data_IF_071130888723
#
_entry.id   IF_071130888723
#
_cell.length_a   1.000
_cell.length_b   1.000
_cell.length_c   1.000
_cell.angle_alpha   90.00
_cell.angle_beta   90.00
_cell.angle_gamma   90.00
#
_symmetry.space_group_name_H-M   'P 1'
#
loop_
_entity.id
_entity.type
_entity.pdbx_description
1 polymer ?
#
# COMPACT_ATOMS: atom_id res chain seq x y z
N UNK A 1 3.53 20.97 19.27
CA UNK A 1 2.51 20.05 19.45
C UNK A 1 1.50 20.91 18.55
N UNK A 2 0.59 21.16 17.96
CA UNK A 2 -0.27 21.90 17.24
C UNK A 2 0.59 22.15 15.90
N UNK A 3 1.32 22.12 15.40
CA UNK A 3 2.37 22.85 14.63
C UNK A 3 1.99 22.06 13.05
N UNK A 4 2.34 23.15 12.16
CA UNK A 4 2.40 21.57 10.60
C UNK A 4 3.50 22.71 9.81
N UNK A 5 3.88 22.00 8.78
CA UNK A 5 5.29 22.52 7.93
C UNK A 5 4.65 22.07 6.13
N UNK A 6 5.00 23.73 5.46
CA UNK A 6 4.25 23.38 4.31
C UNK A 6 5.68 22.70 3.64
N UNK A 7 5.33 21.94 2.41
CA UNK A 7 6.49 21.17 1.92
C UNK A 7 6.40 21.93 0.37
N UNK A 8 8.07 21.57 -0.25
CA UNK A 8 8.33 21.81 -1.42
C UNK A 8 9.11 20.83 -1.30
N UNK A 9 9.64 20.28 -2.99
CA UNK A 9 10.73 19.61 -3.58
C UNK A 9 10.95 20.20 -4.93
N UNK A 10 12.48 20.54 -4.73
CA UNK A 10 12.97 20.73 -5.97
C UNK A 10 13.64 19.41 -7.09
N UNK A 11 13.23 19.25 -8.43
CA UNK A 11 13.61 18.11 -9.28
C UNK A 11 15.12 18.18 -9.92
N UNK A 12 15.61 17.79 -9.11
CA UNK A 12 17.58 17.87 -9.07
C UNK A 12 17.69 17.20 -10.47
N UNK A 13 16.83 16.26 -11.16
CA UNK A 13 17.29 15.69 -12.39
C UNK A 13 17.23 17.49 -13.22
N UNK A 14 16.64 18.21 -13.33
CA UNK A 14 16.23 19.61 -13.81
C UNK A 14 17.64 20.32 -14.08
N UNK A 15 18.39 20.01 -13.07
CA UNK A 15 19.99 20.49 -12.80
C UNK A 15 20.90 20.54 -13.48
N UNK A 16 20.88 18.90 -14.12
CA UNK A 16 22.40 18.43 -14.73
C UNK A 16 22.17 18.89 -16.19
N UNK A 17 23.69 19.56 -16.11
CA UNK A 17 24.27 19.95 -17.41
C UNK A 17 25.70 19.06 -18.19
N UNK A 18 25.27 19.04 -19.55
CA UNK A 18 26.41 18.68 -20.01
C UNK A 18 27.40 19.42 -19.81
N UNK A 19 29.17 19.27 -19.50
CA UNK A 19 30.27 19.85 -19.53
C UNK A 19 31.18 19.17 -20.22
N UNK A 20 32.27 19.93 -20.67
CA UNK A 20 33.49 19.26 -21.24
C UNK A 20 33.95 18.50 -20.47
N UNK A 21 34.02 18.02 -19.20
CA UNK A 21 34.56 17.09 -18.34
C UNK A 21 33.51 16.16 -18.09
N UNK A 22 32.33 16.43 -18.69
CA UNK A 22 30.98 15.11 -18.05
C UNK A 22 29.89 15.66 -17.74
N UNK A 23 28.98 15.31 -17.13
CA UNK A 23 27.99 15.84 -16.66
C UNK A 23 27.69 16.66 -15.61
N UNK A 24 26.89 17.38 -15.04
CA UNK A 24 27.53 18.64 -13.86
C UNK A 24 25.98 19.23 -13.23
N UNK A 25 26.18 19.20 -12.30
CA UNK A 25 25.30 20.09 -11.84
C UNK A 25 25.60 21.74 -11.80
N UNK A 26 24.26 22.35 -12.31
CA UNK A 26 24.27 23.53 -12.68
C UNK A 26 23.77 24.69 -11.31
N UNK A 27 24.86 24.36 -10.04
CA UNK A 27 24.62 24.94 -9.11
C UNK A 27 23.75 26.60 -8.63
N UNK A 28 24.40 27.53 -10.03
CA UNK A 28 23.81 28.29 -9.97
C UNK A 28 22.17 28.66 -10.06
N UNK A 29 21.83 27.78 -11.18
CA UNK A 29 20.93 27.47 -11.71
C UNK A 29 20.25 27.20 -10.24
N UNK A 30 20.35 26.27 -9.62
CA UNK A 30 19.59 25.60 -8.62
C UNK A 30 19.55 26.40 -7.19
N UNK A 31 20.26 27.09 -7.22
CA UNK A 31 19.98 28.45 -5.81
C UNK A 31 19.16 29.03 -6.51
N UNK A 32 19.04 29.60 -7.86
CA UNK A 32 18.26 30.71 -8.11
C UNK A 32 16.37 29.96 -7.68
N UNK A 33 16.31 28.52 -7.89
CA UNK A 33 15.41 28.12 -7.97
C UNK A 33 14.94 27.89 -6.32
N UNK A 34 15.80 27.42 -5.83
CA UNK A 34 15.53 27.44 -3.97
C UNK A 34 15.24 28.19 -3.45
N UNK A 35 15.90 29.71 -4.20
CA UNK A 35 15.75 31.00 -3.31
C UNK A 35 13.90 31.31 -3.35
N UNK A 36 13.25 30.99 -4.79
CA UNK A 36 12.19 31.30 -5.30
C UNK A 36 11.20 30.52 -4.16
N UNK A 37 11.92 29.13 -4.27
CA UNK A 37 10.92 28.02 -3.45
C UNK A 37 10.62 28.37 -2.15
N UNK A 38 11.98 28.89 -1.75
CA UNK A 38 11.55 29.37 0.14
C UNK A 38 10.99 30.71 0.35
N UNK A 39 11.08 31.58 -0.28
CA UNK A 39 10.25 32.64 -0.48
C UNK A 39 8.66 32.37 -0.94
N UNK A 40 8.25 31.55 -1.72
CA UNK A 40 7.14 30.63 -1.91
C UNK A 40 6.75 30.32 -0.80
N UNK A 41 7.23 28.93 -0.11
CA UNK A 41 6.62 28.19 1.18
C UNK A 41 6.71 29.12 2.42
N UNK A 42 7.62 30.11 2.52
CA UNK A 42 7.28 31.40 3.10
C UNK A 42 5.91 32.27 3.28
N UNK A 43 5.61 32.73 1.83
CA UNK A 43 4.26 33.05 1.42
C UNK A 43 3.18 32.33 1.84
N UNK A 44 3.33 30.78 1.57
CA UNK A 44 1.97 30.48 1.79
C UNK A 44 1.74 29.51 3.49
N UNK A 45 2.43 30.13 4.35
CA UNK A 45 2.23 30.44 6.05
C UNK A 45 1.20 31.60 5.95
N UNK A 46 1.67 32.58 4.97
CA UNK A 46 1.05 33.59 5.62
C UNK A 46 -0.53 33.51 4.85
N UNK A 47 -0.45 32.55 3.85
CA UNK A 47 -2.30 32.01 2.92
C UNK A 47 -2.86 31.28 3.18
N UNK A 48 -2.29 30.18 4.62
CA UNK A 48 -2.88 29.35 4.59
C UNK A 48 -3.92 29.42 5.83
N UNK A 49 -5.00 28.43 5.70
CA UNK A 49 -6.34 29.28 6.60
C UNK A 49 -6.09 27.68 7.29
N UNK A 50 -5.80 27.23 8.71
CA UNK A 50 -5.73 26.40 9.61
C UNK A 50 -6.89 26.35 10.60
N UNK A 51 -7.06 24.74 10.60
CA UNK A 51 -8.48 24.32 10.86
C UNK A 51 -8.81 24.63 12.48
N UNK A 52 -7.85 25.23 13.04
CA UNK A 52 -7.68 25.45 14.64
C UNK A 52 -6.90 26.60 14.84
N UNK A 53 -7.29 27.56 15.83
CA UNK A 53 -6.37 28.83 16.10
C UNK A 53 -5.32 29.22 16.70
N UNK A 54 -4.80 27.63 17.64
CA UNK A 54 -3.56 27.25 17.81
C UNK A 54 -2.77 26.93 17.23
N UNK A 55 -3.17 25.99 15.95
CA UNK A 55 -2.23 25.82 14.97
C UNK A 55 -2.05 27.35 14.00
N UNK A 56 -2.54 28.26 14.07
CA UNK A 56 -2.67 29.53 13.32
C UNK A 56 -1.39 29.85 14.23
N UNK A 57 -1.46 30.35 15.55
CA UNK A 57 -0.58 31.23 16.45
C UNK A 57 0.71 30.11 16.00
N UNK A 58 0.97 28.74 16.42
CA UNK A 58 2.15 27.81 16.49
C UNK A 58 3.14 28.07 15.01
N UNK A 59 2.29 27.81 13.89
CA UNK A 59 2.67 28.01 12.80
C UNK A 59 3.20 29.36 12.25
N UNK A 60 2.21 30.63 12.59
CA UNK A 60 3.08 31.96 12.50
C UNK A 60 4.33 32.08 13.41
N UNK A 61 4.51 31.60 14.53
CA UNK A 61 5.34 31.54 15.42
C UNK A 61 6.32 31.13 14.84
N UNK A 62 6.32 30.12 14.73
CA UNK A 62 7.88 29.44 14.11
C UNK A 62 7.98 29.48 12.59
N UNK A 63 6.95 29.74 11.86
CA UNK A 63 7.58 29.61 10.43
C UNK A 63 7.81 28.48 9.72
N UNK A 64 7.82 26.87 9.98
CA UNK A 64 8.88 26.07 9.59
C UNK A 64 8.08 25.47 8.51
N UNK A 65 9.08 25.70 7.63
CA UNK A 65 8.76 25.10 5.93
C UNK A 65 9.90 23.94 5.82
N UNK A 66 9.69 23.20 4.62
CA UNK A 66 10.28 21.65 4.65
C UNK A 66 10.43 21.95 2.87
N UNK A 67 11.56 22.41 2.06
CA UNK A 67 12.00 21.83 0.77
C UNK A 67 12.91 20.90 1.34
N UNK A 68 12.43 20.46 0.42
CA UNK A 68 13.20 18.73 0.06
C UNK A 68 13.76 18.46 -1.55
N UNK A 69 13.54 17.40 -1.80
CA UNK A 69 14.68 17.39 -3.51
C UNK A 69 13.77 16.00 -3.74
N UNK A 70 13.42 15.97 -5.28
CA UNK A 70 12.69 14.44 -5.57
C UNK A 70 13.80 14.44 -7.03
N UNK A 71 13.87 13.34 -7.84
CA UNK A 71 14.13 13.26 -9.15
C UNK A 71 16.30 12.80 -8.97
N UNK A 72 16.37 12.53 -7.84
CA UNK A 72 17.48 12.33 -7.26
C UNK A 72 18.21 11.39 -7.90
N UNK A 73 17.72 9.84 -8.10
CA UNK A 73 18.21 8.52 -9.31
C UNK A 73 17.82 9.36 -10.34
N UNK A 74 17.06 9.70 -10.92
CA UNK A 74 17.52 10.43 -12.37
C UNK A 74 18.77 11.56 -12.81
N UNK A 75 19.21 12.39 -11.56
CA UNK A 75 20.15 13.17 -11.47
C UNK A 75 21.62 11.94 -11.63
N UNK A 76 21.17 10.64 -10.81
CA UNK A 76 22.51 9.84 -10.49
C UNK A 76 22.93 9.10 -12.04
N UNK A 77 21.74 9.09 -12.52
CA UNK A 77 21.29 8.41 -14.14
C UNK A 77 22.12 8.84 -14.84
N UNK A 78 21.88 10.33 -15.28
CA UNK A 78 22.71 11.38 -15.78
C UNK A 78 23.94 11.92 -15.62
N UNK A 79 24.22 11.72 -14.42
CA UNK A 79 25.64 11.88 -14.05
C UNK A 79 26.96 10.76 -14.60
N UNK A 80 26.08 9.03 -14.80
CA UNK A 80 26.42 8.13 -14.81
C UNK A 80 27.11 7.34 -13.47
N UNK A 81 26.04 8.04 -12.48
CA UNK A 81 26.66 7.01 -11.14
C UNK A 81 25.64 6.54 -10.94
N UNK A 82 26.08 5.12 -10.40
CA UNK A 82 25.47 4.37 -9.67
C UNK A 82 24.88 4.13 -8.24
N UNK A 83 23.50 4.27 -7.72
CA UNK A 83 22.71 5.03 -6.54
C UNK A 83 24.17 3.83 -5.45
N UNK A 84 24.21 2.54 -5.29
CA UNK A 84 24.95 1.91 -4.58
C UNK A 84 26.03 2.13 -4.46
N UNK A 85 26.44 3.42 -4.34
CA UNK A 85 28.17 3.86 -4.57
C UNK A 85 28.62 4.81 -3.58
N UNK A 86 29.78 5.42 -3.24
CA UNK A 86 30.92 5.89 -2.55
C UNK A 86 30.39 7.10 -3.40
N UNK A 87 30.74 7.11 -4.61
CA UNK A 87 30.65 8.58 -5.38
C UNK A 87 28.83 9.00 -5.45
N UNK A 88 27.91 8.69 -5.65
CA UNK A 88 26.32 8.45 -5.11
C UNK A 88 26.23 9.25 -3.52
N UNK A 89 26.99 8.62 -2.77
CA UNK A 89 26.85 9.53 -1.12
C UNK A 89 27.35 10.98 -0.76
N UNK A 90 28.81 10.76 -1.73
CA UNK A 90 29.68 12.15 -1.58
C UNK A 90 28.56 12.89 -2.49
N UNK A 91 27.94 12.76 -4.20
CA UNK A 91 26.99 13.50 -4.28
C UNK A 91 25.67 13.87 -3.42
N UNK A 92 25.39 13.39 -2.82
CA UNK A 92 23.90 13.33 -1.84
C UNK A 92 24.48 14.48 -0.85
N UNK A 93 25.74 14.02 -0.37
CA UNK A 93 26.11 14.80 0.51
C UNK A 93 26.40 16.68 0.08
N UNK A 94 27.18 16.52 -0.65
CA UNK A 94 27.54 17.78 -1.75
C UNK A 94 26.19 18.62 -2.00
N UNK A 95 25.37 18.00 -2.61
CA UNK A 95 23.92 18.83 -2.92
C UNK A 95 23.22 19.35 -2.21
N UNK A 96 23.05 18.10 -0.93
CA UNK A 96 22.03 18.48 -0.07
C UNK A 96 22.52 19.72 0.84
N UNK A 97 23.92 19.58 1.29
CA UNK A 97 24.49 20.93 1.62
C UNK A 97 24.48 22.19 1.22
N UNK A 98 24.54 21.92 -0.43
CA UNK A 98 24.60 23.34 -0.97
C UNK A 98 22.80 23.93 -1.01
N UNK A 99 22.19 22.78 -0.75
CA UNK A 99 20.76 22.95 -0.71
C UNK A 99 19.94 23.47 0.54
N UNK A 100 21.01 23.28 1.78
CA UNK A 100 20.43 23.93 3.30
C UNK A 100 21.27 25.12 3.27
N UNK A 101 22.58 25.47 2.76
CA UNK A 101 23.07 26.54 2.48
C UNK A 101 22.44 27.92 2.23
N UNK A 102 21.63 27.58 1.22
CA UNK A 102 21.21 28.10 0.49
C UNK A 102 19.29 28.22 0.50
N UNK A 103 19.04 27.85 1.28
CA UNK A 103 18.06 27.93 2.08
C UNK A 103 18.34 29.03 3.34
N UNK A 104 18.84 28.61 4.06
CA UNK A 104 19.50 29.24 5.16
C UNK A 104 19.79 30.64 4.63
N UNK A 105 20.56 31.35 4.01
CA UNK A 105 20.62 32.07 3.41
C UNK A 105 19.63 33.12 3.11
N UNK A 106 18.61 32.31 2.19
CA UNK A 106 17.61 32.68 1.81
C UNK A 106 16.41 33.03 2.87
N UNK A 107 16.51 32.78 4.14
CA UNK A 107 15.70 32.71 5.42
C UNK A 107 16.50 34.14 5.80
N UNK A 108 17.48 34.25 5.36
CA UNK A 108 18.23 35.02 6.29
C UNK A 108 18.04 36.80 5.57
N UNK A 109 17.96 36.29 3.98
CA UNK A 109 17.41 37.41 3.41
C UNK A 109 15.99 37.74 3.48
N UNK A 110 15.45 36.89 3.71
CA UNK A 110 13.31 37.39 4.09
C UNK A 110 13.37 37.92 5.53
N UNK A 111 14.73 37.53 6.48
CA UNK A 111 14.76 38.00 7.81
C UNK A 111 14.86 39.54 7.30
N UNK A 112 15.56 39.68 7.16
CA UNK A 112 16.09 41.33 6.68
C UNK A 112 14.57 42.17 5.95
N UNK A 113 14.08 41.50 4.86
CA UNK A 113 13.04 42.21 4.49
C UNK A 113 11.85 42.17 5.32
N UNK A 114 11.15 40.98 6.10
CA UNK A 114 10.27 40.71 6.79
C UNK A 114 10.26 40.67 8.52
N UNK A 115 11.15 40.60 8.75
CA UNK A 115 11.77 40.39 10.37
C UNK A 115 12.04 38.52 10.51
N UNK A 116 12.30 38.39 11.82
CA UNK A 116 13.12 36.95 12.06
C UNK A 116 11.14 36.49 12.29
N UNK A 117 11.37 35.37 12.60
CA UNK A 117 9.92 34.55 12.99
C UNK A 117 9.62 34.76 14.77
N UNK A 118 8.40 35.10 14.74
CA UNK A 118 8.18 35.73 16.03
C UNK A 118 8.62 34.62 17.78
N UNK A 119 9.05 33.35 17.54
CA UNK A 119 9.64 32.51 18.76
C UNK A 119 11.13 32.50 18.16
N UNK A 120 11.47 33.63 17.32
CA UNK A 120 13.11 33.52 17.60
C UNK A 120 14.18 34.09 18.62
N UNK A 121 13.57 34.72 19.56
CA UNK A 121 14.27 34.89 21.20
C UNK A 121 13.89 33.37 21.90
N UNK A 122 13.57 32.72 21.64
CA UNK A 122 13.16 31.41 22.43
C UNK A 122 13.90 30.12 21.75
N UNK A 123 14.46 30.68 20.70
CA UNK A 123 15.43 29.33 19.85
C UNK A 123 16.78 29.15 19.84
N UNK A 124 17.46 28.34 19.71
CA UNK A 124 19.07 28.08 19.45
C UNK A 124 19.89 29.08 18.44
N UNK A 125 18.86 29.97 17.97
CA UNK A 125 19.61 31.13 16.72
C UNK A 125 19.73 32.09 17.26
N UNK A 126 18.75 32.52 18.48
CA UNK A 126 19.52 33.66 19.33
C UNK A 126 20.97 33.45 19.76
N UNK A 127 21.00 32.52 20.27
CA UNK A 127 22.51 31.90 21.12
C UNK A 127 23.48 32.08 20.03
N UNK A 128 23.02 31.67 18.87
CA UNK A 128 24.13 31.91 17.94
C UNK A 128 24.17 33.19 16.86
N UNK A 129 23.73 34.23 17.23
CA UNK A 129 23.24 35.20 16.41
C UNK A 129 22.57 35.30 15.19
N UNK A 130 21.72 34.28 14.82
CA UNK A 130 21.58 33.94 13.05
C UNK A 130 19.96 34.56 13.27
N UNK A 131 19.87 35.02 12.90
CA UNK A 131 19.01 36.68 12.41
C UNK A 131 17.81 35.48 11.08
N UNK A 132 17.15 34.54 11.31
CA UNK A 132 16.35 33.16 10.37
C UNK A 132 14.68 33.96 10.07
N UNK A 133 14.27 33.78 9.10
CA UNK A 133 12.86 34.47 8.85
C UNK A 133 11.81 33.00 9.56
N UNK A 134 12.53 31.97 9.20
CA UNK A 134 11.86 30.48 9.18
C UNK A 134 12.79 29.36 10.30
N UNK A 135 12.19 28.88 11.12
CA UNK A 135 12.70 28.02 12.44
C UNK A 135 13.54 26.91 11.77
N UNK A 136 13.15 26.04 10.79
CA UNK A 136 13.61 24.90 9.78
C UNK A 136 13.06 25.36 8.29
N UNK A 137 14.30 24.81 7.33
CA UNK A 137 14.03 25.24 5.87
C UNK A 137 14.07 23.73 4.89
N UNK A 138 14.95 22.34 5.85
CA UNK A 138 14.92 21.57 4.86
C UNK A 138 14.11 20.22 5.55
N UNK A 139 14.07 19.71 4.29
CA UNK A 139 13.53 17.94 4.93
C UNK A 139 13.16 17.44 3.56
N UNK A 140 13.34 16.36 3.89
CA UNK A 140 13.24 15.29 2.41
C UNK A 140 12.10 14.44 2.70
N UNK A 141 10.58 14.44 2.03
CA UNK A 141 9.27 14.39 2.14
C UNK A 141 9.39 13.13 1.39
N UNK A 142 8.36 12.27 1.38
CA UNK A 142 7.41 11.53 0.43
C UNK A 142 6.83 12.22 -0.69
N UNK A 143 7.49 12.17 -1.94
CA UNK A 143 7.12 12.62 -3.15
C UNK A 143 6.26 12.17 -3.92
N UNK A 144 5.12 11.13 -3.86
CA UNK A 144 4.73 10.18 -4.39
C UNK A 144 3.87 10.67 -5.67
N UNK A 145 2.78 11.37 -5.29
CA UNK A 145 1.96 12.32 -6.45
C UNK A 145 2.67 13.14 -7.20
N UNK A 146 4.13 13.92 -6.09
CA UNK A 146 4.57 15.69 -6.96
C UNK A 146 5.29 14.68 -8.04
N UNK A 147 6.56 13.70 -8.32
CA UNK A 147 6.98 12.97 -8.82
C UNK A 147 6.80 12.84 -10.18
N UNK A 148 5.75 11.94 -9.91
CA UNK A 148 4.28 11.22 -11.06
C UNK A 148 4.16 12.89 -12.20
N UNK A 149 3.40 13.71 -11.35
CA UNK A 149 3.31 15.03 -12.17
C UNK A 149 4.57 15.80 -12.92
N UNK A 150 5.57 15.71 -12.14
CA UNK A 150 6.95 15.96 -13.10
C UNK A 150 8.24 15.13 -13.59
N UNK A 151 7.54 13.94 -13.98
CA UNK A 151 8.34 12.56 -14.84
C UNK A 151 9.23 12.61 -14.14
N UNK A 152 9.34 12.32 -12.61
CA UNK A 152 10.74 11.83 -12.11
C UNK A 152 10.89 11.16 -11.48
N UNK A 153 12.14 10.32 -10.81
CA UNK A 153 12.01 9.63 -9.78
C UNK A 153 11.57 10.11 -8.50
N UNK A 154 11.12 9.80 -7.07
CA UNK A 154 10.83 10.11 -5.85
C UNK A 154 11.54 10.97 -5.30
N UNK A 155 11.60 11.31 -4.57
CA UNK A 155 12.49 12.04 -3.17
C UNK A 155 13.84 11.68 -3.49
N UNK A 156 14.33 11.24 -2.77
CA UNK A 156 16.11 10.37 -2.77
C UNK A 156 15.67 9.10 -2.50
N UNK A 157 14.44 8.26 -3.19
CA UNK A 157 14.25 6.96 -3.83
C UNK A 157 15.19 6.62 -4.64
N UNK A 158 15.78 5.48 -4.38
CA UNK A 158 16.27 4.65 -6.19
C UNK A 158 14.68 4.24 -6.84
N UNK A 159 14.83 4.05 -8.26
CA UNK A 159 13.60 4.02 -8.95
C UNK A 159 13.45 1.97 -8.70
N UNK A 160 12.05 2.09 -8.54
CA UNK A 160 11.38 0.99 -8.21
C UNK A 160 11.46 -0.33 -9.67
N UNK A 161 11.33 0.55 -10.88
CA UNK A 161 11.27 0.03 -12.13
C UNK A 161 11.67 1.22 -13.12
N UNK A 162 12.60 0.71 -13.87
CA UNK A 162 12.95 1.34 -15.10
C UNK A 162 12.17 1.04 -16.24
N UNK A 163 10.78 0.54 -16.38
CA UNK A 163 9.50 0.16 -17.40
C UNK A 163 9.26 -0.28 -16.43
N UNK A 164 7.76 0.29 -16.53
CA UNK A 164 6.07 -0.20 -15.99
C UNK A 164 5.37 -0.35 -17.40
N UNK A 165 4.06 -1.44 -16.95
CA UNK A 165 2.90 -1.60 -17.87
C UNK A 165 1.61 -1.26 -17.05
N UNK A 166 1.59 0.27 -17.27
CA UNK A 166 0.32 0.66 -16.69
C UNK A 166 -1.20 0.38 -17.96
N UNK A 167 -2.00 -0.39 -17.18
CA UNK A 167 -3.13 -0.72 -17.47
C UNK A 167 -3.81 0.71 -17.40
N UNK A 168 -4.47 1.02 -18.92
CA UNK A 168 -5.45 2.12 -19.42
C UNK A 168 -6.71 1.80 -18.95
N UNK A 169 -8.04 2.32 -19.55
CA UNK A 169 -9.22 2.06 -19.72
C UNK A 169 -9.26 1.34 -21.11
N UNK A 170 -10.35 0.48 -21.32
CA UNK A 170 -10.16 -0.79 -22.41
C UNK A 170 -9.07 -1.40 -22.41
N UNK A 171 -8.67 -1.77 -21.35
CA UNK A 171 -7.18 -2.85 -20.95
C UNK A 171 -6.46 -2.86 -22.07
N UNK A 172 -5.98 -1.61 -22.67
CA UNK A 172 -5.02 -0.82 -23.21
C UNK A 172 -3.71 -1.06 -22.26
N UNK A 173 -2.71 -1.96 -22.54
CA UNK A 173 -1.22 -1.88 -21.89
C UNK A 173 -0.64 -0.53 -22.28
N UNK A 174 -0.68 0.11 -22.14
CA UNK A 174 0.81 1.67 -22.16
C UNK A 174 2.26 1.19 -21.31
N UNK A 175 2.99 1.17 -22.25
CA UNK A 175 4.47 0.52 -21.42
C UNK A 175 5.23 2.24 -21.11
N UNK A 176 5.42 2.38 -20.16
CA UNK A 176 5.93 3.44 -19.83
C UNK A 176 7.62 3.30 -19.19
N UNK A 177 8.28 4.00 -19.71
CA UNK A 177 10.07 4.01 -19.72
C UNK A 177 10.33 4.97 -18.95
N UNK A 178 11.58 4.49 -17.76
CA UNK A 178 12.26 6.04 -17.10
C UNK A 178 12.70 7.01 -18.79
N UNK A 179 12.10 7.74 -18.74
CA UNK A 179 13.10 9.07 -19.67
C UNK A 179 14.01 8.69 -19.68
N UNK A 180 15.09 9.12 -18.97
CA UNK A 180 16.72 8.45 -18.91
C UNK A 180 17.00 7.61 -19.66
N UNK A 181 16.60 6.37 -18.86
CA UNK A 181 17.04 5.21 -19.12
C UNK A 181 17.10 5.07 -21.01
N UNK A 182 15.37 5.91 -21.38
CA UNK A 182 14.78 5.51 -22.69
C UNK A 182 15.86 6.50 -23.76
N UNK A 183 16.21 7.49 -23.37
CA UNK A 183 17.75 8.02 -23.97
C UNK A 183 18.58 7.39 -23.72
N UNK A 184 18.78 6.82 -22.65
CA UNK A 184 20.27 6.55 -22.81
C UNK A 184 20.63 4.93 -23.76
N UNK A 185 19.31 4.30 -23.98
CA UNK A 185 18.79 2.97 -24.37
C UNK A 185 19.09 3.24 -26.38
N UNK A 186 18.34 4.41 -26.44
CA UNK A 186 18.27 5.21 -27.86
C UNK A 186 19.71 5.40 -28.47
N UNK A 187 20.21 6.04 -27.17
CA UNK A 187 21.73 6.37 -28.08
C UNK A 187 22.34 5.75 -28.01
N UNK A 188 22.52 4.88 -27.47
CA UNK A 188 23.41 3.14 -27.48
C UNK A 188 22.80 2.23 -28.09
N UNK A 189 22.06 2.36 -28.45
CA UNK A 189 21.10 1.41 -29.72
C UNK A 189 20.74 0.16 -29.18
N UNK A 190 20.61 -0.08 -28.23
CA UNK A 190 19.94 -1.13 -27.71
C UNK A 190 18.37 -0.89 -27.19
N UNK A 191 17.42 -0.06 -27.29
CA UNK A 191 16.36 -0.09 -27.01
C UNK A 191 15.25 -0.54 -27.91
N UNK A 192 14.40 -1.37 -27.45
CA UNK A 192 13.00 -2.20 -28.32
C UNK A 192 12.76 -2.18 -27.75
N UNK A 193 10.86 -2.30 -28.10
CA UNK A 193 10.06 -2.68 -27.10
C UNK A 193 9.77 -3.77 -26.36
N UNK A 194 10.21 -4.99 -27.08
CA UNK A 194 10.41 -5.72 -26.23
C UNK A 194 11.05 -6.48 -25.25
N UNK A 195 12.13 -5.74 -25.46
CA UNK A 195 13.36 -5.51 -24.40
C UNK A 195 12.62 -5.25 -23.48
N UNK A 196 12.55 -3.84 -23.37
CA UNK A 196 11.86 -2.68 -22.35
C UNK A 196 10.35 -3.34 -21.75
N UNK A 197 9.24 -4.60 -22.45
CA UNK A 197 8.46 -5.51 -21.82
C UNK A 197 9.24 -6.27 -20.67
N UNK A 198 10.47 -6.78 -21.51
CA UNK A 198 11.38 -7.57 -20.32
C UNK A 198 12.00 -7.07 -19.21
N UNK A 199 12.33 -5.54 -19.59
CA UNK A 199 12.93 -4.74 -18.19
C UNK A 199 11.42 -4.67 -17.51
N UNK A 200 10.46 -4.38 -17.77
CA UNK A 200 8.95 -4.21 -16.92
C UNK A 200 8.78 -5.88 -16.04
N UNK A 201 8.85 -6.94 -16.95
CA UNK A 201 8.42 -8.23 -16.16
C UNK A 201 9.86 -8.92 -15.27
N UNK A 202 10.89 -8.47 -15.23
CA UNK A 202 12.08 -9.20 -14.69
C UNK A 202 12.42 -7.80 -13.59
N UNK A 203 11.84 -6.74 -13.80
CA UNK A 203 12.58 -5.67 -12.66
C UNK A 203 13.94 -5.11 -12.28
N UNK A 204 14.35 -6.11 -12.34
CA UNK A 204 15.97 -5.64 -12.68
C UNK A 204 16.87 -5.80 -14.27
N UNK A 205 17.44 -5.06 -14.36
CA UNK A 205 18.53 -5.13 -15.59
C UNK A 205 19.56 -5.89 -15.61
N UNK A 206 19.76 -6.36 -14.32
CA UNK A 206 21.46 -6.84 -14.36
C UNK A 206 22.02 -7.70 -15.09
N UNK A 207 20.65 -9.21 -15.36
CA UNK A 207 20.68 -10.20 -15.63
C UNK A 207 20.27 -10.16 -17.16
N UNK A 208 20.27 -9.18 -17.77
CA UNK A 208 20.23 -8.84 -19.51
C UNK A 208 21.42 -8.55 -19.83
N UNK A 209 21.29 -9.86 -20.63
CA UNK A 209 23.22 -9.77 -21.81
C UNK A 209 22.70 -8.94 -22.42
N UNK A 210 21.39 -8.56 -23.30
CA UNK A 210 21.71 -7.14 -24.38
C UNK A 210 21.97 -5.66 -24.05
N UNK A 211 21.83 -5.22 -22.48
CA UNK A 211 22.32 -4.54 -21.81
C UNK A 211 23.63 -4.12 -21.68
N UNK A 212 24.47 -2.98 -22.18
CA UNK A 212 25.90 -2.96 -21.98
C UNK A 212 26.17 -2.84 -20.18
N UNK A 213 27.30 -3.72 -20.12
CA UNK A 213 27.51 -3.32 -18.34
C UNK A 213 27.82 -2.45 -17.82
N UNK A 214 28.16 -1.29 -18.30
CA UNK A 214 28.33 0.03 -17.94
C UNK A 214 26.62 0.75 -18.00
N UNK A 215 25.63 0.28 -18.75
CA UNK A 215 24.49 1.03 -18.24
C UNK A 215 23.59 -0.08 -17.55
N UNK A 216 24.25 -1.22 -17.11
CA UNK A 216 23.84 -2.18 -15.55
C UNK A 216 24.40 -1.93 -14.52
N UNK A 217 25.16 -1.06 -14.50
CA UNK A 217 26.03 -0.56 -13.37
C UNK A 217 25.34 0.43 -12.98
N UNK A 218 24.85 1.56 -13.80
CA UNK A 218 24.42 2.67 -13.96
C UNK A 218 22.50 2.92 -13.10
N UNK A 219 22.16 1.98 -14.32
CA UNK A 219 20.46 2.39 -14.10
C UNK A 219 20.43 1.17 -12.93
N UNK A 220 20.64 0.93 -11.44
CA UNK A 220 19.98 0.41 -11.01
C UNK A 220 18.71 0.63 -10.32
N UNK A 221 17.78 -0.35 -9.79
CA UNK A 221 16.73 -0.27 -9.06
C UNK A 221 16.60 -0.56 -7.84
N UNK A 222 15.54 -0.45 -7.00
CA UNK A 222 15.19 -0.19 -5.59
C UNK A 222 15.51 -1.60 -5.03
N UNK A 223 15.02 -3.08 -6.23
CA UNK A 223 15.55 -4.01 -5.49
C UNK A 223 17.11 -4.80 -5.67
N UNK A 224 18.13 -3.77 -6.36
CA UNK A 224 19.46 -4.15 -6.57
C UNK A 224 20.47 -2.93 -5.51
N UNK A 225 19.93 -2.46 -4.77
CA UNK A 225 20.84 -1.43 -3.66
C UNK A 225 20.04 -2.44 -2.41
N UNK A 226 21.40 -2.73 -1.31
CA UNK A 226 21.37 -3.30 -0.15
C UNK A 226 20.76 -2.27 0.77
N UNK A 227 19.92 -3.28 1.87
CA UNK A 227 19.55 -2.18 2.66
C UNK A 227 20.49 -1.19 3.82
N UNK A 228 21.89 -1.56 3.56
CA UNK A 228 22.93 -0.56 4.43
C UNK A 228 23.47 0.22 3.07
N UNK A 229 23.33 0.65 1.66
CA UNK A 229 23.36 1.54 0.94
C UNK A 229 22.10 2.23 0.80
N UNK A 230 20.76 1.84 1.41
CA UNK A 230 19.68 2.45 1.65
C UNK A 230 19.85 3.38 2.95
N UNK A 231 20.32 2.77 3.74
CA UNK A 231 20.67 3.99 5.15
C UNK A 231 21.75 4.88 5.44
N UNK A 232 22.86 4.34 4.41
CA UNK A 232 23.85 5.05 4.22
C UNK A 232 23.44 6.44 3.69
N UNK A 233 22.43 6.16 2.23
CA UNK A 233 22.18 7.12 1.42
C UNK A 233 21.35 8.29 2.47
N UNK A 234 20.00 7.36 3.21
CA UNK A 234 19.66 7.98 4.00
C UNK A 234 20.16 9.15 5.03
N UNK A 235 21.43 8.72 5.42
CA UNK A 235 22.11 9.16 6.58
C UNK A 235 22.90 10.19 6.00
N UNK A 236 23.32 10.69 4.64
CA UNK A 236 24.35 11.30 3.97
C UNK A 236 23.16 12.22 3.88
N UNK A 237 21.79 12.33 3.13
CA UNK A 237 20.71 13.66 2.86
C UNK A 237 20.70 14.23 4.81
N UNK A 238 20.82 12.94 5.57
CA UNK A 238 19.99 13.84 6.80
C UNK A 238 21.14 14.21 7.51
N UNK A 239 22.42 14.79 7.23
CA UNK A 239 23.35 15.33 8.08
C UNK A 239 23.29 16.71 7.63
N UNK A 240 22.57 16.81 6.57
CA UNK A 240 22.28 18.61 5.67
C UNK A 240 20.69 18.77 5.76
N UNK A 241 19.89 18.27 6.77
CA UNK A 241 18.55 18.18 7.10
C UNK A 241 18.14 18.66 8.14
N UNK A 242 17.75 20.13 8.46
CA UNK A 242 16.94 20.83 9.58
C UNK A 242 16.00 19.79 10.30
N UNK A 243 14.66 19.26 9.11
CA UNK A 243 13.99 18.31 9.89
C UNK A 243 14.24 16.89 9.33
N UNK A 244 13.70 16.24 9.54
CA UNK A 244 13.60 14.25 9.11
C UNK A 244 13.52 14.26 7.65
N UNK A 245 14.86 13.01 7.60
CA UNK A 245 14.21 12.22 6.11
C UNK A 245 13.07 11.10 5.84
N UNK A 246 12.54 11.43 5.08
CA UNK A 246 11.40 9.98 4.69
C UNK A 246 12.47 9.22 3.91
N UNK A 247 12.87 8.37 4.19
CA UNK A 247 13.25 6.99 3.12
C UNK A 247 12.92 5.66 3.81
N UNK A 248 12.75 5.24 2.50
CA UNK A 248 12.08 3.42 2.90
C UNK A 248 13.64 2.46 2.53
N UNK A 249 13.69 1.55 3.26
CA UNK A 249 14.75 0.70 3.02
C UNK A 249 13.97 -0.62 2.67
N UNK A 250 14.35 -1.10 1.88
CA UNK A 250 13.59 -1.90 0.95
C UNK A 250 14.36 -3.25 1.88
N UNK A 251 13.75 -4.56 2.14
CA UNK A 251 14.28 -5.92 2.37
C UNK A 251 13.97 -6.87 1.55
N UNK A 252 14.29 -7.81 1.18
CA UNK A 252 14.12 -9.00 0.07
C UNK A 252 12.96 -9.78 1.30
N UNK A 253 11.76 -10.39 0.49
CA UNK A 253 11.45 -11.21 1.57
C UNK A 253 11.87 -12.11 1.62
N UNK A 254 12.59 -12.63 1.91
CA UNK A 254 13.80 -13.88 2.73
C UNK A 254 14.26 -12.68 4.16
N UNK A 255 13.94 -12.05 4.13
CA UNK A 255 14.92 -10.62 4.68
C UNK A 255 14.73 -11.06 6.73
N UNK A 256 15.83 -12.01 7.07
CA UNK A 256 15.52 -12.00 8.69
C UNK A 256 15.19 -10.69 9.29
N UNK A 257 14.77 -11.20 11.39
CA UNK A 257 14.73 -10.18 11.70
C UNK A 257 16.35 -9.68 12.55
N UNK A 258 17.38 -10.45 12.44
CA UNK A 258 18.44 -10.05 12.73
C UNK A 258 18.88 -9.37 11.55
N UNK A 259 18.42 -9.14 10.23
CA UNK A 259 18.55 -8.09 9.25
C UNK A 259 18.07 -7.08 9.17
N UNK A 260 16.50 -6.98 9.78
CA UNK A 260 16.26 -5.86 10.23
C UNK A 260 16.86 -4.92 11.14
N UNK A 261 17.11 -6.10 12.33
CA UNK A 261 17.65 -5.59 13.58
C UNK A 261 19.20 -4.51 13.35
N UNK A 262 19.59 -5.24 11.68
CA UNK A 262 20.97 -4.43 11.28
C UNK A 262 20.98 -3.18 10.79
N UNK A 263 19.92 -3.36 10.42
CA UNK A 263 19.54 -1.67 9.55
C UNK A 263 19.10 -0.72 10.78
N UNK A 264 18.75 -1.11 11.81
CA UNK A 264 18.37 -0.37 12.90
C UNK A 264 19.49 0.01 13.74
N UNK A 265 20.30 -1.19 13.86
CA UNK A 265 21.85 -0.77 14.49
C UNK A 265 22.62 0.16 13.64
N UNK A 266 22.33 0.24 12.19
CA UNK A 266 23.10 1.15 11.09
C UNK A 266 22.45 2.60 11.29
N UNK A 267 20.75 2.62 11.49
CA UNK A 267 20.50 4.04 11.30
C UNK A 267 20.76 4.89 12.24
N UNK A 268 20.83 3.96 13.64
CA UNK A 268 21.17 4.72 15.05
C UNK A 268 22.67 5.03 14.95
N UNK A 269 23.82 4.39 14.26
CA UNK A 269 24.66 4.67 14.14
C UNK A 269 25.35 5.92 13.03
N UNK A 270 25.03 5.76 12.38
CA UNK A 270 25.05 6.73 11.71
C UNK A 270 23.73 8.52 11.74
N UNK A 271 23.44 8.18 13.03
CA UNK A 271 22.36 9.22 13.85
C UNK A 271 21.38 9.54 12.80
N UNK A 272 20.67 8.48 12.40
CA UNK A 272 19.44 8.91 11.40
C UNK A 272 18.05 9.47 12.32
N UNK A 273 17.24 10.21 12.11
CA UNK A 273 16.33 10.78 13.29
C UNK A 273 15.23 9.90 13.45
N UNK A 274 14.85 9.17 12.15
CA UNK A 274 13.98 7.76 12.31
C UNK A 274 14.62 6.62 10.76
N UNK A 275 13.96 6.22 11.18
CA UNK A 275 14.02 4.83 9.81
C UNK A 275 12.73 3.91 9.47
N UNK A 276 12.61 3.61 8.23
CA UNK A 276 11.32 3.32 8.20
C UNK A 276 11.43 1.84 6.97
N UNK A 277 11.25 0.64 7.44
CA UNK A 277 11.55 -0.50 6.49
C UNK A 277 10.03 -1.08 5.96
N UNK A 278 10.78 -1.69 4.38
CA UNK A 278 9.59 -2.10 3.88
C UNK A 278 10.05 -3.90 3.63
N UNK A 279 9.58 -4.70 4.38
CA UNK A 279 10.18 -6.08 3.87
C UNK A 279 9.09 -6.66 2.45
N UNK A 280 9.30 -7.21 1.62
CA UNK A 280 8.77 -7.20 0.48
C UNK A 280 7.75 -9.00 0.76
N UNK A 281 7.07 -8.74 0.32
CA UNK A 281 5.37 -10.00 0.61
C UNK A 281 5.34 -9.31 1.91
N UNK A 282 5.40 -8.59 2.82
CA UNK A 282 5.23 -8.41 4.16
C UNK A 282 3.52 -8.15 4.33
N UNK A 283 2.86 -7.26 3.20
CA UNK A 283 1.53 -6.63 2.84
C UNK A 283 1.15 -7.67 2.22
N UNK A 284 -0.40 -7.50 2.32
CA UNK A 284 -0.70 -8.57 1.57
C UNK A 284 -1.24 -7.77 -0.09
N UNK A 285 -1.97 -6.88 0.26
CA UNK A 285 -2.00 -5.22 -0.96
C UNK A 285 -0.36 -4.92 -1.00
N UNK A 286 0.24 -4.82 -2.18
CA UNK A 286 1.04 -4.17 -2.39
C UNK A 286 1.04 -3.53 -4.07
N UNK A 287 0.96 -1.96 -3.59
CA UNK A 287 0.92 -0.75 -4.32
C UNK A 287 1.30 -1.17 -5.78
N UNK A 288 3.03 -1.43 -5.65
CA UNK A 288 4.26 -1.80 -6.44
C UNK A 288 4.78 -3.48 -6.19
N UNK A 289 4.25 -3.61 -7.31
CA UNK A 289 4.42 -5.33 -7.35
C UNK A 289 4.52 -5.36 -9.02
N UNK A 290 5.99 -6.70 -9.10
CA UNK A 290 6.27 -6.63 -10.66
C UNK A 290 5.01 -7.46 -11.22
N UNK A 291 5.24 -7.86 -12.71
CA UNK A 291 3.82 -8.40 -13.13
C UNK A 291 3.87 -10.17 -12.78
N UNK A 292 4.50 -10.53 -12.05
CA UNK A 292 4.13 -12.08 -11.87
C UNK A 292 3.17 -11.94 -10.99
N UNK A 293 2.56 -10.65 -10.01
CA UNK A 293 1.37 -10.61 -9.73
C UNK A 293 0.16 -10.45 -10.05
N UNK A 294 0.68 -9.50 -11.25
CA UNK A 294 -0.64 -9.22 -12.37
C UNK A 294 -1.72 -10.63 -12.64
N UNK A 295 -0.74 -11.81 -13.09
CA UNK A 295 -1.64 -12.67 -13.63
C UNK A 295 -2.90 -13.48 -12.86
N UNK A 296 -2.26 -13.14 -11.21
CA UNK A 296 -2.67 -14.21 -10.41
C UNK A 296 -4.13 -12.64 -9.43
N UNK A 297 -3.59 -11.55 -10.10
CA UNK A 297 -4.80 -11.01 -9.22
C UNK A 297 -5.52 -10.44 -10.23
N UNK A 298 -5.45 -9.80 -11.59
CA UNK A 298 -5.80 -9.56 -12.65
C UNK A 298 -7.19 -10.53 -12.61
N UNK A 299 -7.02 -12.12 -12.33
CA UNK A 299 -8.21 -12.96 -12.58
C UNK A 299 -9.30 -13.16 -11.48
N UNK A 300 -8.99 -12.01 -10.13
CA UNK A 300 -9.87 -11.58 -9.29
C UNK A 300 -10.88 -11.31 -9.16
N UNK A 301 -10.71 -9.91 -10.22
CA UNK A 301 -11.26 -8.57 -10.43
C UNK A 301 -12.22 -8.23 -11.75
N UNK A 302 -12.27 -9.04 -12.01
CA UNK A 302 -13.19 -8.78 -13.78
C UNK A 302 -13.74 -9.99 -14.91
N UNK A 303 -13.43 -11.18 -14.73
CA UNK A 303 -13.55 -12.35 -15.69
C UNK A 303 -14.23 -13.30 -14.41
N UNK A 304 -15.26 -13.38 -14.39
CA UNK A 304 -15.89 -15.05 -14.05
C UNK A 304 -15.62 -16.09 -15.01
N UNK A 305 -14.55 -16.82 -14.50
CA UNK A 305 -14.24 -18.00 -14.86
C UNK A 305 -15.16 -18.66 -15.95
N UNK A 306 -14.81 -18.65 -17.20
CA UNK A 306 -15.81 -19.43 -18.35
C UNK A 306 -15.60 -20.88 -17.79
N UNK A 307 -16.74 -21.71 -17.54
CA UNK A 307 -17.14 -22.97 -16.97
C UNK A 307 -16.50 -23.83 -18.11
N UNK A 308 -15.30 -25.00 -18.00
CA UNK A 308 -14.68 -26.04 -18.28
C UNK A 308 -15.86 -27.43 -19.00
N UNK A 309 -15.50 -28.17 -19.96
CA UNK A 309 -16.64 -28.64 -20.44
C UNK A 309 -16.84 -30.34 -19.42
N UNK A 310 -15.69 -30.26 -18.65
CA UNK A 310 -16.05 -31.61 -17.52
C UNK A 310 -15.09 -31.07 -15.89
N UNK A 311 -15.75 -31.28 -15.08
CA UNK A 311 -15.67 -31.00 -13.68
C UNK A 311 -15.79 -31.91 -12.52
N UNK A 312 -15.11 -32.09 -11.98
CA UNK A 312 -15.00 -33.23 -10.82
C UNK A 312 -15.67 -32.99 -9.58
N UNK A 313 -15.84 -33.75 -8.91
CA UNK A 313 -16.75 -33.07 -7.44
C UNK A 313 -17.26 -33.76 -6.49
N UNK A 314 -17.81 -33.82 -5.37
CA UNK A 314 -18.50 -34.03 -4.88
C UNK A 314 -20.18 -34.13 -4.71
N UNK A 315 -20.72 -34.86 -3.78
CA UNK A 315 -22.15 -34.70 -3.56
C UNK A 315 -21.83 -35.00 -1.67
N UNK A 316 -22.27 -34.31 -1.34
CA UNK A 316 -22.91 -34.30 0.33
C UNK A 316 -24.20 -34.68 0.54
N UNK A 317 -24.97 -35.38 1.34
CA UNK A 317 -26.50 -35.93 1.54
C UNK A 317 -26.58 -34.99 2.75
N UNK A 318 -27.39 -33.99 3.57
CA UNK A 318 -27.37 -33.22 4.35
C UNK A 318 -29.18 -33.21 4.70
N UNK A 319 -29.58 -33.42 5.92
CA UNK A 319 -30.59 -33.38 5.84
C UNK A 319 -31.36 -32.17 6.98
N UNK A 320 -32.73 -31.52 6.30
CA UNK A 320 -32.76 -30.29 6.52
C UNK A 320 -34.35 -30.18 7.21
N UNK A 321 -35.06 -29.39 7.38
CA UNK A 321 -36.90 -29.42 7.89
C UNK A 321 -37.09 -29.78 6.49
N UNK A 322 -37.20 -29.88 5.47
CA UNK A 322 -37.54 -29.58 4.41
C UNK A 322 -37.36 -30.83 3.64
N UNK A 323 -36.68 -31.50 3.98
CA UNK A 323 -36.01 -33.19 4.05
C UNK A 323 -34.79 -33.20 3.41
N UNK A 324 -34.34 -34.17 2.38
CA UNK A 324 -33.10 -34.42 2.22
C UNK A 324 -32.50 -33.75 1.32
N UNK A 325 -31.71 -32.49 1.53
CA UNK A 325 -30.45 -31.92 0.66
C UNK A 325 -29.30 -32.59 0.24
N UNK A 326 -29.29 -32.49 -1.07
CA UNK A 326 -28.10 -33.24 -1.49
C UNK A 326 -26.84 -31.44 -1.95
N UNK A 327 -26.00 -31.27 -1.45
CA UNK A 327 -25.11 -30.49 -1.56
C UNK A 327 -24.11 -31.14 -2.57
N UNK A 328 -23.97 -30.99 -4.35
CA UNK A 328 -22.94 -31.04 -5.21
C UNK A 328 -21.60 -30.04 -5.20
N UNK A 329 -20.90 -29.95 -4.71
CA UNK A 329 -19.69 -29.32 -5.49
C UNK A 329 -18.68 -29.82 -5.72
N UNK A 330 -18.30 -29.15 -7.06
CA UNK A 330 -17.37 -29.19 -7.97
C UNK A 330 -16.04 -28.53 -7.95
N UNK A 331 -15.08 -29.23 -8.19
CA UNK A 331 -13.54 -28.51 -8.14
C UNK A 331 -13.17 -28.55 -9.46
N UNK A 332 -12.12 -27.15 -9.44
CA UNK A 332 -11.29 -26.90 -10.32
C UNK A 332 -10.01 -26.32 -10.18
N UNK A 333 -8.94 -26.86 -10.69
CA UNK A 333 -7.65 -26.82 -9.54
C UNK A 333 -7.54 -26.74 -8.42
N UNK A 334 -8.43 -27.55 -7.83
CA UNK A 334 -7.60 -27.94 -6.18
C UNK A 334 -8.91 -26.88 -5.74
N UNK A 335 -9.92 -26.18 -5.88
CA UNK A 335 -10.63 -25.44 -5.48
C UNK A 335 -12.00 -25.50 -5.72
N UNK A 336 -13.17 -25.17 -4.81
CA UNK A 336 -14.31 -24.89 -5.25
C UNK A 336 -14.49 -24.07 -6.52
N UNK A 337 -15.20 -24.59 -7.31
CA UNK A 337 -15.80 -23.78 -7.96
C UNK A 337 -17.29 -23.46 -8.70
N UNK A 338 -18.56 -24.56 -9.07
CA UNK A 338 -19.84 -24.71 -8.40
C UNK A 338 -20.19 -24.93 -7.18
N UNK A 339 -21.27 -24.85 -6.61
CA UNK A 339 -22.10 -25.19 -6.14
C UNK A 339 -23.57 -25.41 -6.18
N UNK A 340 -23.96 -27.00 -6.50
CA UNK A 340 -25.21 -27.33 -6.85
C UNK A 340 -26.08 -28.03 -5.48
N UNK A 341 -27.44 -27.60 -5.29
CA UNK A 341 -27.98 -27.94 -4.00
C UNK A 341 -29.18 -28.09 -4.64
N UNK A 342 -29.80 -29.16 -4.29
CA UNK A 342 -31.07 -30.14 -5.01
C UNK A 342 -31.63 -30.88 -3.70
N UNK A 343 -32.83 -30.38 -3.80
CA UNK A 343 -33.86 -30.85 -2.16
C UNK A 343 -35.23 -31.69 -3.03
N UNK A 344 -35.44 -32.96 -2.37
CA UNK A 344 -36.10 -33.32 -3.24
C UNK A 344 -37.73 -33.69 -2.39
N UNK A 345 -38.61 -33.46 -2.74
CA UNK A 345 -39.99 -33.06 -2.36
C UNK A 345 -40.93 -31.84 -1.65
N UNK A 346 -40.39 -30.75 -1.82
CA UNK A 346 -40.16 -29.48 -1.08
C UNK A 346 -40.99 -28.43 -1.67
N UNK A 347 -41.63 -29.04 -2.61
CA UNK A 347 -42.31 -28.10 -3.14
C UNK A 347 -41.49 -27.48 -4.79
N UNK A 348 -42.49 -26.16 -5.15
CA UNK A 348 -41.73 -25.63 -6.16
C UNK A 348 -41.07 -24.64 -5.91
N UNK A 349 -41.36 -23.91 -4.97
CA UNK A 349 -40.88 -22.40 -4.55
C UNK A 349 -39.79 -23.03 -3.84
N UNK A 350 -39.71 -23.75 -2.81
CA UNK A 350 -38.35 -24.26 -1.98
C UNK A 350 -36.84 -25.02 -2.59
N UNK A 351 -37.56 -25.51 -4.10
CA UNK A 351 -36.53 -25.83 -5.02
C UNK A 351 -36.07 -24.69 -5.69
N UNK A 352 -36.80 -23.57 -6.18
CA UNK A 352 -36.27 -22.45 -7.18
C UNK A 352 -35.70 -21.18 -5.90
N UNK A 353 -36.12 -21.32 -4.82
CA UNK A 353 -35.20 -20.37 -3.70
C UNK A 353 -33.46 -21.30 -3.36
N UNK A 354 -33.71 -22.91 -3.45
CA UNK A 354 -32.73 -23.73 -3.03
C UNK A 354 -31.42 -23.58 -4.79
N UNK A 355 -32.26 -23.55 -5.77
CA UNK A 355 -31.34 -23.28 -6.92
C UNK A 355 -31.01 -21.90 -7.48
N UNK A 356 -31.32 -21.36 -6.74
CA UNK A 356 -31.30 -19.58 -6.62
C UNK A 356 -29.87 -19.22 -5.64
N UNK A 357 -29.85 -19.86 -4.60
CA UNK A 357 -28.76 -19.70 -3.49
C UNK A 357 -27.38 -21.06 -4.16
N UNK A 358 -27.67 -21.79 -4.79
CA UNK A 358 -27.05 -22.15 -5.59
C UNK A 358 -26.00 -21.63 -6.90
N UNK A 359 -26.97 -21.40 -7.41
CA UNK A 359 -26.50 -20.59 -8.46
C UNK A 359 -25.51 -19.56 -8.27
N UNK A 360 -25.93 -18.63 -7.20
CA UNK A 360 -25.45 -17.29 -6.52
C UNK A 360 -24.03 -17.75 -5.83
N UNK A 361 -23.96 -18.73 -5.39
CA UNK A 361 -22.68 -19.08 -4.83
C UNK A 361 -22.07 -20.00 -5.69
N UNK A 362 -22.43 -20.41 -6.78
CA UNK A 362 -21.31 -20.67 -7.60
C UNK A 362 -20.59 -19.17 -8.75
N UNK A 363 -21.59 -18.60 -9.06
CA UNK A 363 -20.89 -17.61 -9.24
C UNK A 363 -20.35 -16.41 -8.44
N UNK A 364 -20.25 -16.62 -6.93
CA UNK A 364 -19.75 -15.74 -6.16
C UNK A 364 -17.89 -16.76 -6.41
N UNK A 365 -18.10 -18.28 -6.23
CA UNK A 365 -16.43 -19.15 -6.66
C UNK A 365 -15.78 -18.53 -8.19
N UNK A 366 -16.87 -18.56 -8.47
CA UNK A 366 -16.25 -17.93 -10.00
C UNK A 366 -15.83 -16.56 -10.29
N UNK A 367 -16.57 -15.47 -9.38
CA UNK A 367 -15.91 -14.30 -8.93
C UNK A 367 -14.37 -14.21 -8.53
N UNK A 368 -14.23 -15.51 -7.24
CA UNK A 368 -13.12 -15.72 -6.97
C UNK A 368 -13.19 -15.14 -5.33
N UNK A 369 -14.41 -15.30 -4.64
CA UNK A 369 -14.47 -14.93 -3.73
C UNK A 369 -14.32 -16.61 -2.73
N UNK A 370 -13.99 -15.89 -2.02
CA UNK A 370 -13.43 -17.11 -0.48
C UNK A 370 -14.33 -18.19 0.37
N UNK A 371 -13.79 -19.34 0.72
CA UNK A 371 -14.88 -20.02 1.28
C UNK A 371 -15.50 -19.67 1.86
N UNK A 372 -14.34 -18.95 3.28
CA UNK A 372 -14.67 -18.83 4.43
C UNK A 372 -15.65 -17.41 4.60
N UNK A 373 -15.34 -16.03 3.25
CA UNK A 373 -16.49 -14.99 2.92
C UNK A 373 -17.65 -15.91 2.71
N UNK A 374 -17.96 -16.98 2.03
CA UNK A 374 -18.95 -17.41 1.92
C UNK A 374 -19.76 -17.87 3.01
N UNK A 375 -18.93 -18.89 3.49
CA UNK A 375 -19.71 -19.29 5.33
C UNK A 375 -20.19 -18.30 6.12
N UNK A 376 -19.57 -17.22 6.21
CA UNK A 376 -19.10 -16.08 7.40
C UNK A 376 -21.39 -15.54 6.23
N UNK A 377 -21.56 -15.41 5.10
CA UNK A 377 -22.84 -15.18 5.06
C UNK A 377 -23.77 -15.88 5.12
N UNK A 378 -23.56 -16.99 4.79
CA UNK A 378 -24.66 -18.38 5.12
C UNK A 378 -24.59 -18.55 5.83
N UNK A 379 -23.85 -19.35 7.26
CA UNK A 379 -23.74 -19.87 7.92
C UNK A 379 -25.17 -18.85 9.42
N UNK A 380 -25.54 -19.91 9.98
CA UNK A 380 -26.53 -19.38 10.71
C UNK A 380 -27.85 -18.08 10.41
N UNK A 381 -28.11 -18.60 8.90
CA UNK A 381 -29.57 -17.79 8.04
C UNK A 381 -30.46 -18.94 8.60
N UNK A 382 -31.36 -18.43 10.00
CA UNK A 382 -32.50 -18.79 10.02
C UNK A 382 -33.51 -19.84 9.33
N UNK A 383 -34.28 -20.32 9.68
CA UNK A 383 -35.84 -20.89 8.69
C UNK A 383 -36.71 -21.59 9.39
N UNK A 384 -38.25 -21.41 8.61
CA UNK A 384 -39.55 -21.85 9.50
C UNK A 384 -38.90 -22.99 10.38
N UNK A 385 -38.33 -23.90 9.66
CA UNK A 385 -37.96 -25.60 10.06
C UNK A 385 -36.53 -25.94 10.70
N UNK A 386 -36.16 -25.60 11.79
CA UNK A 386 -34.98 -26.16 12.34
C UNK A 386 -34.81 -27.25 12.55
N UNK A 387 -33.65 -28.58 12.43
CA UNK A 387 -33.72 -29.94 12.86
C UNK A 387 -32.17 -29.87 13.39
N UNK A 388 -32.50 -30.52 14.42
CA UNK A 388 -30.87 -30.98 15.04
C UNK A 388 -30.75 -32.70 14.22
N UNK A 389 -29.18 -32.53 13.73
CA UNK A 389 -28.49 -33.83 13.45
C UNK A 389 -27.10 -33.84 13.69
N UNK A 390 -26.40 -34.82 13.63
CA UNK A 390 -25.09 -35.33 13.71
C UNK A 390 -24.26 -34.01 13.23
N UNK A 391 -23.39 -33.09 14.41
CA UNK A 391 -23.24 -31.85 14.12
C UNK A 391 -23.63 -30.74 14.70
N UNK A 392 -24.75 -30.91 14.96
CA UNK A 392 -25.49 -29.61 15.62
C UNK A 392 -27.06 -29.13 14.83
N UNK A 393 -27.56 -28.19 15.33
CA UNK A 393 -28.67 -27.16 14.98
C UNK A 393 -28.98 -26.66 14.15
N UNK A 394 -29.33 -27.00 12.43
CA UNK A 394 -28.74 -27.03 10.69
C UNK A 394 -30.45 -25.90 11.03
N UNK A 395 -30.00 -24.88 10.72
CA UNK A 395 -31.48 -23.57 10.85
C UNK A 395 -32.22 -23.63 9.68
N UNK A 396 -31.18 -23.48 8.11
CA UNK A 396 -31.90 -23.27 6.86
C UNK A 396 -31.29 -24.39 5.92
N UNK A 397 -31.98 -24.10 4.88
CA UNK A 397 -30.96 -24.77 3.37
C UNK A 397 -29.67 -24.30 2.90
N UNK A 398 -29.48 -22.66 3.48
CA UNK A 398 -28.27 -22.17 3.34
C UNK A 398 -27.46 -22.41 4.66
N UNK A 399 -28.01 -22.30 5.56
CA UNK A 399 -26.76 -22.97 6.51
C UNK A 399 -26.41 -24.38 6.38
N UNK A 400 -27.48 -25.12 6.14
CA UNK A 400 -26.65 -26.18 5.71
C UNK A 400 -25.82 -26.71 4.41
N UNK A 401 -25.65 -25.64 3.64
CA UNK A 401 -24.64 -25.70 2.08
C UNK A 401 -23.68 -24.64 2.92
N UNK A 402 -23.84 -24.01 3.49
CA UNK A 402 -22.59 -23.17 4.48
C UNK A 402 -21.84 -24.57 5.48
N UNK A 403 -22.66 -25.63 5.86
CA UNK A 403 -21.60 -26.11 6.68
C UNK A 403 -21.13 -26.94 6.18
N UNK A 404 -21.20 -27.75 4.94
CA UNK A 404 -20.71 -28.80 3.91
C UNK A 404 -19.80 -27.85 3.33
N UNK A 405 -19.66 -26.88 3.23
CA UNK A 405 -18.63 -25.88 2.63
C UNK A 405 -17.72 -26.01 3.57
N UNK A 406 -17.78 -25.39 4.65
CA UNK A 406 -17.20 -25.65 6.32
C UNK A 406 -16.68 -26.95 6.32
N UNK A 407 -17.31 -27.95 6.44
CA UNK A 407 -16.70 -29.12 7.33
C UNK A 407 -15.72 -29.57 5.84
N UNK A 408 -15.36 -29.24 4.74
CA UNK A 408 -14.55 -29.80 3.97
C UNK A 408 -13.65 -28.95 3.21
N UNK A 409 -13.96 -27.42 3.52
CA UNK A 409 -12.75 -26.28 3.30
C UNK A 409 -11.49 -25.80 4.46
N UNK A 410 -12.44 -25.97 5.38
CA UNK A 410 -12.10 -24.80 6.46
C UNK A 410 -12.02 -26.12 7.84
N UNK A 411 -11.62 -27.10 8.06
CA UNK A 411 -11.37 -28.49 8.84
C UNK A 411 -10.03 -28.55 8.54
N UNK A 412 -8.86 -28.04 9.37
CA UNK A 412 -7.29 -28.48 9.33
C UNK A 412 -6.75 -27.17 10.01
N UNK A 413 -5.44 -27.25 10.49
CA UNK A 413 -4.49 -26.45 11.38
C UNK A 413 -4.13 -24.89 11.14
N UNK A 414 -5.27 -24.39 10.04
CA UNK A 414 -4.84 -23.09 10.13
C UNK A 414 -6.73 -22.59 9.95
N UNK A 415 -7.61 -23.08 10.55
CA UNK A 415 -8.78 -22.54 10.57
C UNK A 415 -8.72 -20.95 11.23
N UNK A 416 -9.08 -20.26 10.56
CA UNK A 416 -9.61 -18.96 11.62
C UNK A 416 -10.85 -18.64 12.55
N UNK A 417 -10.12 -18.21 13.90
CA UNK A 417 -11.23 -18.44 14.74
C UNK A 417 -12.24 -17.60 14.64
N UNK A 418 -13.26 -18.29 14.59
CA UNK A 418 -14.64 -17.87 14.43
C UNK A 418 -15.09 -17.45 15.91
N UNK A 419 -14.93 -15.98 16.02
CA UNK A 419 -15.89 -15.81 17.92
C UNK A 419 -16.99 -17.11 17.40
N UNK A 420 -17.08 -18.06 18.61
CA UNK A 420 -18.57 -18.68 19.12
C UNK A 420 -18.88 -17.31 19.51
N UNK A 421 -20.19 -17.69 18.35
CA UNK A 421 -21.23 -16.97 19.05
C UNK A 421 -21.47 -17.34 20.38
N UNK A 422 -21.80 -16.23 21.35
CA UNK A 422 -21.68 -17.14 22.80
C UNK A 422 -23.50 -17.44 22.36
N UNK A 423 -23.83 -18.35 22.66
CA UNK A 423 -24.99 -18.84 22.98
C UNK A 423 -24.76 -18.78 24.76
N UNK A 424 -25.28 -17.40 24.74
CA UNK A 424 -25.37 -16.86 26.32
C UNK A 424 -26.95 -17.81 26.96
N UNK A 425 -26.26 -18.58 28.48
CA UNK A 425 -27.59 -19.32 28.90
C UNK A 425 -28.16 -18.21 29.15
N UNK A 426 -28.94 -17.01 28.74
CA UNK A 426 -29.91 -16.39 29.20
C UNK A 426 -31.02 -16.66 27.84
N UNK A 427 -32.12 -16.92 28.30
CA UNK A 427 -33.11 -17.45 27.21
C UNK A 427 -33.74 -16.25 26.19
N UNK A 428 -33.98 -17.16 25.44
CA UNK A 428 -34.42 -16.34 23.96
C UNK A 428 -34.76 -15.07 24.34
N UNK A 429 -35.16 -13.86 23.80
CA UNK A 429 -36.02 -12.72 23.98
C UNK A 429 -37.39 -13.13 23.34
N UNK A 430 -38.28 -12.11 23.63
CA UNK A 430 -39.43 -12.37 23.02
C UNK A 430 -39.41 -11.26 22.01
N UNK A 431 -39.81 -11.59 20.90
CA UNK A 431 -39.87 -10.96 19.41
C UNK A 431 -40.49 -9.65 19.58
N UNK A 432 -41.65 -9.47 20.44
CA UNK A 432 -42.41 -8.41 20.48
C UNK A 432 -41.93 -6.87 21.75
N UNK A 433 -41.33 -7.50 22.79
CA UNK A 433 -40.72 -6.44 24.16
C UNK A 433 -39.02 -6.79 24.33
N UNK A 434 -38.53 -7.49 23.32
CA UNK A 434 -37.30 -7.95 24.08
C UNK A 434 -36.94 -8.37 25.55
N UNK A 435 -37.35 -8.66 26.43
CA UNK A 435 -37.62 -9.33 27.53
C UNK A 435 -37.50 -11.01 27.72
N UNK A 436 -37.12 -11.97 28.38
CA UNK A 436 -36.74 -13.02 28.46
C UNK A 436 -37.89 -14.06 27.85
N UNK A 437 -37.95 -15.05 27.31
CA UNK A 437 -38.73 -15.78 27.41
C UNK A 437 -38.57 -17.46 27.85
N UNK A 438 -39.30 -17.71 28.35
CA UNK A 438 -39.49 -18.81 28.78
C UNK A 438 -40.08 -20.06 27.92
N UNK A 439 -39.06 -21.31 27.99
CA UNK A 439 -39.95 -22.61 27.47
C UNK A 439 -40.87 -23.61 28.39
N UNK A 440 -42.50 -23.38 28.67
CA UNK A 440 -43.19 -24.14 29.15
C UNK A 440 -44.44 -24.95 28.07
N UNK A 441 -44.26 -26.27 28.88
CA UNK A 441 -45.03 -27.43 28.05
C UNK A 441 -45.07 -26.67 26.18
N UNK A 442 -43.43 -27.02 25.89
CA UNK A 442 -43.65 -27.20 24.44
C UNK A 442 -43.77 -25.50 23.96
N UNK A 443 -43.71 -24.55 24.76
CA UNK A 443 -43.91 -23.11 23.51
C UNK A 443 -43.33 -21.78 23.99
N UNK A 444 -43.12 -21.11 23.71
CA UNK A 444 -42.47 -20.31 24.18
C UNK A 444 -42.88 -18.50 24.74
N UNK A 445 -43.34 -18.96 26.20
CA UNK A 445 -44.00 -17.39 26.38
C UNK A 445 -43.49 -16.44 27.19
N UNK A 446 -43.85 -15.18 27.10
CA UNK A 446 -43.20 -13.91 27.31
C UNK A 446 -44.24 -14.01 28.55
N UNK A 447 -43.85 -13.81 29.73
CA UNK A 447 -44.87 -13.38 30.80
C UNK A 447 -45.07 -11.94 30.84
N UNK A 448 -44.22 -11.14 30.07
CA UNK A 448 -43.90 -9.78 31.00
C UNK A 448 -45.19 -9.09 29.38
N UNK A 449 -44.83 -9.18 28.07
CA UNK A 449 -46.26 -8.70 27.21
C UNK A 449 -47.43 -9.70 26.73
N UNK A 450 -47.01 -10.75 27.42
CA UNK A 450 -48.61 -12.21 26.50
C UNK A 450 -48.12 -12.82 25.47
N UNK A 451 -46.96 -12.41 25.01
CA UNK A 451 -46.68 -13.01 23.67
C UNK A 451 -46.46 -14.79 24.02
N UNK A 452 -47.14 -15.64 22.93
CA UNK A 452 -46.82 -16.62 22.93
C UNK A 452 -46.86 -17.68 21.59
N UNK A 453 -45.76 -18.23 20.91
CA UNK A 453 -45.83 -18.44 19.44
C UNK A 453 -46.74 -19.66 19.01
N UNK A 454 -47.38 -20.19 20.12
CA UNK A 454 -48.27 -21.70 19.43
C UNK A 454 -49.42 -21.32 19.88
N UNK A 455 -50.37 -19.96 19.88
CA UNK A 455 -51.33 -19.39 20.00
C UNK A 455 -51.48 -17.67 20.69
#
# INVERSE_FOLDING_TARGET
PMEACNLGSVNLAKFVVESESGSAVDYPRLKKAIGWSVRFLDNTIDMSRYPLPEITEMVRGNRKIGLGVMGFADMLFQMGIPYNSEEALQAAEEVMHFIQEACHETSETLAQERGVFANWERSIFKDKGLQRRNATTTTIAPTGTLSIIAGCSSGIEPLFALSFVRTVMDNDKLMEVNPVFEKAARERGFYRPELMDQVARKGSIHEIEEIPEEVRRVFVTAHDVSSEWHIRMQAAFQKHTDNAVSKTVNLPRDATVEDVRKVYDLAYQLRCKGVTIYRDGSKENQVLSFGQRKEEAERLMGAVLDRPETLFGFTTKTKTGYGHLYVTVTEFEGRPFEVFATIGKSGRSTTAKTEAIGRLVSLALRAGVTVDKIVEQLKGIGGEHPIFQDGGLVLSIPDAIARVLEKRYLTGDNAPMFRKTEYSLLGEKCPECGQVVSFEEGCMICHFCGFNKCG
#
